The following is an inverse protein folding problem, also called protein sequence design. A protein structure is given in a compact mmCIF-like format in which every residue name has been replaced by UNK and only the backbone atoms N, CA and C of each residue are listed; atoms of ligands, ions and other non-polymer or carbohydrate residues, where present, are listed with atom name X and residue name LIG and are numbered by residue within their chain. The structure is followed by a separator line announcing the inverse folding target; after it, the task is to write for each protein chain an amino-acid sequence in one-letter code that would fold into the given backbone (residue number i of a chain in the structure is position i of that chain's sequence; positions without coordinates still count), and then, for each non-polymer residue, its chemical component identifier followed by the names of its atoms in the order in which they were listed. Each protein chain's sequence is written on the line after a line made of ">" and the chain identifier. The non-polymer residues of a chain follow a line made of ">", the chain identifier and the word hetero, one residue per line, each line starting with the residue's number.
data_IF_126187404718
#
_entry.id   IF_126187404718
#
_cell.length_a   1.000
_cell.length_b   1.000
_cell.length_c   1.000
_cell.angle_alpha   90.00
_cell.angle_beta   90.00
_cell.angle_gamma   90.00
#
_symmetry.space_group_name_H-M   'P 1'
#
loop_
_entity.id
_entity.type
_entity.pdbx_description
1 polymer ?
#
# COMPACT_ATOMS: atom_id res chain seq x y z
N UNK A 1 2.61 11.82 22.89
CA UNK A 1 1.82 10.35 22.67
C UNK A 1 1.82 11.14 21.20
N UNK A 2 2.18 10.36 19.84
CA UNK A 2 1.91 10.96 18.42
C UNK A 2 0.36 10.11 18.17
N UNK A 3 -0.70 11.21 18.18
CA UNK A 3 -1.66 11.21 17.86
C UNK A 3 -2.45 12.20 16.97
N UNK A 4 -3.60 11.51 16.23
CA UNK A 4 -4.08 11.99 14.92
C UNK A 4 -5.78 11.92 15.12
N UNK A 5 -6.42 12.96 14.29
CA UNK A 5 -7.80 12.41 13.90
C UNK A 5 -7.71 11.96 12.52
N UNK A 6 -8.32 10.86 12.42
CA UNK A 6 -8.56 10.36 10.81
C UNK A 6 -10.12 9.63 10.84
N UNK A 7 -10.10 10.36 9.75
CA UNK A 7 -11.47 9.72 9.22
C UNK A 7 -11.73 8.43 9.02
N UNK A 8 -12.91 7.42 9.26
CA UNK A 8 -12.85 6.34 9.53
C UNK A 8 -14.11 5.85 8.18
N UNK A 9 -14.00 4.80 7.34
CA UNK A 9 -14.28 4.36 6.27
C UNK A 9 -15.72 4.10 6.59
N UNK A 10 -16.43 3.76 7.66
CA UNK A 10 -18.18 3.53 7.37
C UNK A 10 -18.68 4.68 7.51
N UNK A 11 -18.95 5.49 8.33
CA UNK A 11 -19.49 6.75 8.75
C UNK A 11 -18.80 8.04 8.60
N UNK A 12 -17.56 8.02 8.08
CA UNK A 12 -17.01 9.49 7.94
C UNK A 12 -16.53 10.22 9.29
N UNK A 13 -17.15 9.76 10.28
CA UNK A 13 -16.52 10.48 11.28
C UNK A 13 -15.11 10.43 11.56
N UNK A 14 -14.68 11.07 12.74
CA UNK A 14 -13.36 11.38 12.96
C UNK A 14 -13.06 10.24 14.01
N UNK A 15 -12.18 9.72 14.00
CA UNK A 15 -11.39 8.91 15.23
C UNK A 15 -9.84 9.04 15.43
N UNK A 16 -9.85 8.96 16.91
CA UNK A 16 -8.30 9.37 17.72
C UNK A 16 -8.08 7.90 16.99
N UNK A 17 -6.76 8.20 16.54
CA UNK A 17 -5.90 6.87 16.64
C UNK A 17 -3.94 7.54 16.98
N UNK A 18 -3.83 6.35 17.49
CA UNK A 18 -2.35 6.39 18.33
C UNK A 18 -1.57 5.56 17.12
N UNK A 19 -0.53 6.59 16.74
CA UNK A 19 0.61 6.60 15.60
C UNK A 19 1.16 5.51 16.10
N UNK A 20 2.12 4.90 17.39
CA UNK A 20 3.33 4.70 18.13
C UNK A 20 3.11 3.10 17.34
N UNK A 21 2.24 2.52 17.49
CA UNK A 21 2.71 1.34 17.03
C UNK A 21 2.65 1.10 15.31
N UNK A 22 2.17 1.97 14.63
CA UNK A 22 2.37 1.79 12.74
C UNK A 22 3.55 2.59 12.85
N UNK A 23 4.06 3.51 13.83
CA UNK A 23 5.69 3.91 13.58
C UNK A 23 7.07 2.90 14.25
N UNK A 24 6.14 1.83 14.81
CA UNK A 24 7.33 1.07 15.28
C UNK A 24 6.92 -0.24 14.75
N UNK A 25 5.90 -0.55 13.52
CA UNK A 25 6.39 -1.22 12.47
C UNK A 25 6.46 -0.56 11.19
N UNK A 26 6.67 0.43 11.17
CA UNK A 26 7.13 1.05 9.72
C UNK A 26 7.79 1.43 9.40
N UNK A 27 9.12 0.77 8.47
CA UNK A 27 10.27 1.81 8.30
C UNK A 27 10.76 2.78 7.33
N UNK A 28 9.33 2.98 6.65
CA UNK A 28 8.70 4.33 5.87
C UNK A 28 8.76 5.59 6.60
N UNK A 29 8.24 6.91 5.81
CA UNK A 29 8.35 8.28 6.34
C UNK A 29 6.96 8.94 6.49
N UNK A 30 6.89 9.16 7.62
CA UNK A 30 6.08 9.69 8.07
C UNK A 30 5.68 11.09 7.89
N UNK A 31 4.60 11.71 6.67
CA UNK A 31 4.44 13.55 6.52
C UNK A 31 3.23 13.59 6.50
N UNK A 32 3.60 14.80 7.50
CA UNK A 32 2.15 15.70 7.74
C UNK A 32 1.79 16.33 7.13
N UNK A 33 0.62 16.70 6.16
CA UNK A 33 0.61 17.78 5.16
C UNK A 33 -0.02 18.90 6.28
N UNK A 34 -0.03 20.27 5.68
CA UNK A 34 -0.23 21.60 6.48
C UNK A 34 -1.81 20.93 6.72
N UNK A 35 -1.98 21.69 7.67
CA UNK A 35 -3.40 21.60 8.23
C UNK A 35 -4.17 22.82 7.20
N UNK A 36 -5.42 22.07 6.81
CA UNK A 36 -6.25 23.24 5.89
C UNK A 36 -6.42 22.78 4.71
N UNK A 37 -5.78 22.11 4.16
CA UNK A 37 -5.82 21.24 2.77
C UNK A 37 -6.94 20.28 2.98
N UNK A 38 -7.59 19.89 2.11
CA UNK A 38 -8.17 19.00 1.51
C UNK A 38 -7.20 18.19 1.44
N UNK A 39 -7.84 17.05 2.08
CA UNK A 39 -6.56 15.40 1.68
C UNK A 39 -5.89 14.82 2.96
N UNK A 40 -5.42 13.61 2.69
CA UNK A 40 -4.96 12.63 3.78
C UNK A 40 -3.98 13.35 5.23
N UNK A 41 -5.00 13.67 6.21
CA UNK A 41 -4.06 13.72 7.48
C UNK A 41 -2.46 13.22 7.97
N UNK A 42 -2.44 12.12 7.11
CA UNK A 42 -1.17 11.30 7.73
C UNK A 42 -0.84 10.98 5.87
N UNK A 43 0.48 10.76 5.37
CA UNK A 43 0.90 10.04 4.29
C UNK A 43 2.02 9.31 4.80
N UNK A 44 2.13 8.11 4.78
CA UNK A 44 3.01 6.81 5.03
C UNK A 44 3.83 6.85 3.67
N UNK A 45 4.83 7.04 3.46
CA UNK A 45 6.34 6.84 2.03
C UNK A 45 6.82 5.68 2.66
N UNK A 46 5.82 4.83 2.02
CA UNK A 46 6.34 2.96 2.70
C UNK A 46 8.33 3.03 2.27
N UNK A 47 8.95 2.28 2.32
CA UNK A 47 10.25 1.76 2.10
C UNK A 47 9.89 0.79 1.42
N UNK A 48 9.07 -0.08 1.42
CA UNK A 48 9.20 -1.68 0.27
C UNK A 48 7.35 -1.66 1.18
N UNK A 49 7.00 -2.76 0.21
CA UNK A 49 5.76 -3.57 0.24
C UNK A 49 5.37 -4.28 1.89
N UNK A 50 6.54 -4.41 2.73
CA UNK A 50 5.98 -4.93 3.83
C UNK A 50 5.33 -3.63 4.89
N UNK A 51 6.28 -2.64 4.28
CA UNK A 51 5.43 -1.06 4.90
C UNK A 51 4.17 -0.86 4.40
N UNK A 52 3.94 -1.13 3.20
CA UNK A 52 2.41 -0.88 2.80
C UNK A 52 0.92 -1.76 3.51
N UNK A 53 1.77 -3.51 3.83
CA UNK A 53 0.90 -4.44 4.62
C UNK A 53 0.74 -4.09 5.97
N UNK A 54 1.69 -3.46 6.73
CA UNK A 54 1.40 -2.71 8.36
C UNK A 54 0.82 -2.02 8.47
N UNK A 55 0.52 -1.07 6.67
CA UNK A 55 -0.20 0.20 7.01
C UNK A 55 -1.76 -0.48 6.63
N UNK A 56 -1.52 -1.31 6.17
CA UNK A 56 -3.37 -1.54 5.55
C UNK A 56 -4.15 -2.22 6.80
N UNK A 57 -2.72 -3.50 7.20
CA UNK A 57 -3.42 -3.92 8.56
C UNK A 57 -3.83 -2.73 9.78
N UNK A 58 -2.79 -1.66 9.37
CA UNK A 58 -3.05 -1.07 10.82
C UNK A 58 -4.79 -0.19 10.72
N UNK A 59 -4.46 0.25 9.28
CA UNK A 59 -6.24 1.46 8.64
C UNK A 59 -7.38 -0.28 9.03
N UNK A 60 -7.34 -1.79 8.81
CA UNK A 60 -8.74 -2.63 8.47
C UNK A 60 -8.35 -2.55 10.30
N UNK A 61 -7.52 -2.67 11.28
CA UNK A 61 -8.12 -3.09 12.66
C UNK A 61 -8.44 -1.58 13.47
N UNK A 62 -8.13 -0.28 12.78
CA UNK A 62 -8.76 0.62 12.87
C UNK A 62 -10.04 1.54 12.29
N UNK A 63 -10.39 0.76 11.10
CA UNK A 63 -11.45 1.24 10.76
C UNK A 63 -11.43 2.32 10.28
N UNK A 64 -10.31 3.13 9.79
CA UNK A 64 -9.78 4.38 8.82
C UNK A 64 -9.79 4.55 7.59
N UNK A 65 -9.97 5.72 7.12
CA UNK A 65 -9.80 5.70 5.51
C UNK A 65 -8.51 5.74 4.97
N UNK A 66 -8.19 4.89 4.36
CA UNK A 66 -6.81 4.31 3.56
C UNK A 66 -6.95 4.75 1.94
N UNK A 67 -5.83 5.78 0.99
CA UNK A 67 -5.76 5.51 -0.01
C UNK A 67 -4.04 4.93 -0.54
N UNK A 68 -4.12 4.39 -1.27
CA UNK A 68 -2.68 3.85 -1.99
C UNK A 68 -2.56 4.43 -3.07
N UNK A 69 -1.16 5.58 -3.22
CA UNK A 69 -0.66 6.17 -3.89
C UNK A 69 0.83 5.61 -4.57
N UNK A 70 0.86 5.77 -5.55
CA UNK A 70 2.25 6.19 -6.44
C UNK A 70 2.80 7.15 -6.69
N UNK A 71 4.07 6.79 -7.85
CA UNK A 71 4.80 8.50 -8.32
C UNK A 71 4.12 9.59 -9.21
N UNK A 72 2.77 8.01 -10.11
CA UNK A 72 2.02 9.04 -11.10
C UNK A 72 0.84 9.50 -10.39
N UNK A 73 0.32 9.41 -9.31
CA UNK A 73 -0.46 10.16 -8.61
C UNK A 73 -0.55 11.89 -8.51
N UNK A 74 -1.35 12.45 -9.39
CA UNK A 74 -1.04 13.87 -8.85
C UNK A 74 -1.23 14.51 -7.99
N UNK A 75 -1.50 15.70 -7.54
CA UNK A 75 -2.36 16.22 -6.13
C UNK A 75 -3.55 16.23 -5.98
N UNK A 76 -3.81 15.84 -6.96
CA UNK A 76 -6.04 15.59 -7.45
C UNK A 76 -6.25 14.52 -6.80
N UNK A 77 -5.54 13.36 -6.74
CA UNK A 77 -5.40 12.19 -6.45
C UNK A 77 -6.08 11.46 -4.49
N UNK A 78 -5.62 12.50 -3.97
CA UNK A 78 -5.26 12.85 -2.48
C UNK A 78 -7.29 13.36 -2.40
N UNK A 79 -8.11 14.16 -3.32
CA UNK A 79 -9.21 14.64 -2.93
C UNK A 79 -10.30 13.55 -2.18
N UNK A 80 -10.13 12.19 -2.70
CA UNK A 80 -10.53 11.35 -1.67
C UNK A 80 -10.21 10.36 -0.54
N UNK A 81 -8.67 11.12 -0.24
CA UNK A 81 -8.69 10.49 0.91
C UNK A 81 -8.77 11.43 2.13
N UNK A 82 -9.82 12.32 1.97
CA UNK A 82 -9.76 14.04 2.47
C UNK A 82 -9.86 13.61 4.30
N UNK A 83 -9.19 13.68 4.95
CA UNK A 83 -9.26 13.52 6.52
C UNK A 83 -8.66 11.90 6.49
N UNK A 84 -7.51 10.83 5.87
CA UNK A 84 -7.56 9.42 5.74
C UNK A 84 -6.04 9.58 5.77
N UNK A 85 -5.40 8.52 5.45
CA UNK A 85 -3.92 7.99 5.63
C UNK A 85 -3.76 7.58 4.06
N UNK A 86 -2.80 8.54 3.74
CA UNK A 86 -2.29 7.99 2.30
C UNK A 86 -1.29 7.04 2.52
N UNK A 87 -1.23 6.38 1.60
CA UNK A 87 -0.13 5.01 1.67
C UNK A 87 0.61 5.22 0.12
N UNK A 88 2.02 5.47 0.27
CA UNK A 88 2.79 6.41 -0.93
C UNK A 88 3.47 5.82 -0.88
N UNK A 89 3.99 4.55 -2.44
CA UNK A 89 4.81 3.86 -2.67
C UNK A 89 5.29 3.90 -3.64
N UNK A 90 5.67 5.68 -4.03
CA UNK A 90 6.96 6.08 -4.97
C UNK A 90 8.22 5.72 -4.35
N UNK A 91 8.90 5.38 -3.33
CA UNK A 91 10.22 5.03 -3.30
C UNK A 91 10.47 3.80 -4.28
N UNK A 92 11.30 3.81 -4.89
CA UNK A 92 11.53 2.87 -5.96
C UNK A 92 12.12 1.07 -4.67
N UNK A 93 10.88 -0.06 -5.02
CA UNK A 93 11.69 -0.97 -4.42
C UNK A 93 12.76 -1.35 -4.71
N UNK A 94 13.64 -1.42 -3.90
CA UNK A 94 14.86 -2.08 -4.55
C UNK A 94 14.63 -3.17 -4.87
N UNK A 95 15.83 -3.24 -5.86
CA UNK A 95 15.34 -4.53 -6.87
C UNK A 95 15.42 -6.04 -6.57
N UNK A 96 15.50 -6.13 -5.19
CA UNK A 96 15.24 -7.21 -4.14
C UNK A 96 13.80 -8.17 -4.66
N UNK A 97 13.04 -7.15 -5.09
CA UNK A 97 11.97 -7.95 -4.94
C UNK A 97 11.70 -8.38 -6.47
N UNK A 98 12.20 -7.98 -7.35
CA UNK A 98 12.31 -8.35 -9.05
C UNK A 98 13.02 -9.81 -9.05
N UNK A 99 13.73 -10.23 -8.03
CA UNK A 99 14.57 -11.82 -7.81
C UNK A 99 13.99 -12.88 -7.93
N UNK A 100 12.42 -12.54 -7.25
CA UNK A 100 11.33 -13.65 -6.55
C UNK A 100 10.28 -14.00 -8.01
N UNK A 101 9.96 -12.86 -8.96
CA UNK A 101 8.82 -13.00 -9.75
C UNK A 101 9.57 -13.44 -11.13
N UNK A 102 11.26 -13.91 -11.51
CA UNK A 102 12.06 -13.93 -12.38
C UNK A 102 12.81 -15.37 -12.97
N UNK A 103 12.13 -16.00 -12.58
CA UNK A 103 12.92 -17.50 -12.50
C UNK A 103 11.55 -18.93 -13.10
N UNK A 104 10.84 -18.60 -13.97
CA UNK A 104 10.18 -19.67 -14.87
C UNK A 104 11.22 -19.75 -15.88
N UNK A 105 12.25 -20.63 -15.74
CA UNK A 105 13.04 -21.13 -16.54
C UNK A 105 12.31 -22.45 -17.35
N UNK A 106 12.52 -21.74 -18.86
CA UNK A 106 11.76 -22.62 -19.84
C UNK A 106 12.52 -23.85 -19.59
N UNK A 107 12.63 -25.09 -19.07
CA UNK A 107 13.26 -26.45 -18.94
C UNK A 107 12.64 -26.91 -20.62
N UNK A 108 13.80 -26.99 -21.52
CA UNK A 108 13.57 -27.84 -22.96
C UNK A 108 13.43 -29.34 -22.63
N UNK A 109 12.93 -29.83 -21.54
CA UNK A 109 13.46 -30.70 -21.52
C UNK A 109 11.33 -31.45 -21.08
N UNK A 110 10.30 -30.97 -21.60
CA UNK A 110 9.18 -31.78 -21.66
C UNK A 110 8.95 -32.09 -22.63
N UNK A 111 9.13 -33.58 -22.90
CA UNK A 111 8.66 -34.06 -24.28
C UNK A 111 6.73 -34.11 -24.38
N UNK A 112 7.19 -33.51 -25.99
CA UNK A 112 5.60 -33.28 -26.68
C UNK A 112 4.36 -34.56 -26.00
N UNK A 113 3.71 -34.26 -25.85
CA UNK A 113 2.30 -35.32 -25.65
C UNK A 113 1.87 -34.77 -26.84
N UNK A 114 1.94 -36.32 -27.72
CA UNK A 114 1.69 -36.42 -29.16
C UNK A 114 0.50 -36.95 -28.71
N UNK A 115 -0.64 -36.03 -28.98
CA UNK A 115 -2.12 -36.12 -29.12
C UNK A 115 -2.30 -37.43 -30.40
N UNK A 116 -2.70 -38.55 -29.83
CA UNK A 116 -3.42 -39.86 -30.57
C UNK A 116 -4.15 -39.16 -31.30
N UNK A 117 -4.56 -38.46 -32.36
CA UNK A 117 -6.33 -38.94 -32.91
C UNK A 117 -6.54 -40.19 -33.17
N UNK A 118 -6.84 -40.76 -33.34
CA UNK A 118 -7.49 -42.09 -33.38
C UNK A 118 -8.64 -41.35 -34.80
N UNK A 119 -8.63 -41.98 -36.10
CA UNK A 119 -9.32 -41.48 -37.03
C UNK A 119 -9.80 -42.72 -37.41
N UNK A 120 -10.70 -43.04 -37.76
CA UNK A 120 -11.60 -44.49 -37.95
C UNK A 120 -11.21 -44.29 -39.92
#
# INVERSE_FOLDING_TARGET
>A
MLEVDVRRVVDGGLVRVNLAGLAMSVRGRFIFPTAGSRGPVLVVQCADVQDAMECLDFALRKGVLVSMCNAQDTGDAWGACDGGIAVDLSLPVTQAARSVMGQSEHDPRQPAIREARAAT
#
